data_IF_340666521584
#
_entry.id   IF_340666521584
#
_cell.length_a   1.000
_cell.length_b   1.000
_cell.length_c   1.000
_cell.angle_alpha   90.00
_cell.angle_beta   90.00
_cell.angle_gamma   90.00
#
_symmetry.space_group_name_H-M   'P 1'
#
loop_
_entity.id
_entity.type
_entity.pdbx_description
1 polymer ?
#
# COMPACT_ATOMS: atom_id res chain seq x y z
N UNK A 1 -7.61 12.58 -10.02
CA UNK A 1 -7.26 11.31 -9.25
C UNK A 1 -6.49 10.75 -10.11
N UNK A 2 -6.50 10.26 -11.61
CA UNK A 2 -5.64 9.65 -12.18
C UNK A 2 -4.25 10.50 -12.55
N UNK A 3 -4.42 11.69 -12.39
CA UNK A 3 -3.10 12.65 -12.55
C UNK A 3 -2.30 12.58 -11.33
N UNK A 4 -2.77 12.30 -10.15
CA UNK A 4 -1.84 11.93 -9.14
C UNK A 4 -1.35 10.65 -8.97
N UNK A 5 -2.01 9.94 -9.62
CA UNK A 5 -1.53 8.22 -9.89
C UNK A 5 -0.71 8.20 -10.89
N UNK A 6 -0.89 9.07 -11.59
CA UNK A 6 0.43 8.79 -12.70
C UNK A 6 1.57 9.48 -12.46
N UNK A 7 1.24 10.52 -11.67
CA UNK A 7 2.65 10.83 -10.55
C UNK A 7 3.65 10.24 -10.48
N UNK A 8 2.39 9.41 -9.42
CA UNK A 8 3.52 8.60 -8.39
C UNK A 8 3.58 7.34 -8.58
N UNK A 9 3.22 7.00 -10.06
CA UNK A 9 3.93 5.99 -10.45
C UNK A 9 4.88 5.90 -11.97
N UNK A 10 5.33 7.56 -11.40
CA UNK A 10 6.31 8.14 -12.01
C UNK A 10 7.97 8.16 -11.76
N UNK A 11 8.81 8.74 -11.93
CA UNK A 11 10.52 9.36 -11.35
C UNK A 11 10.49 9.08 -10.25
N UNK A 12 11.27 8.91 -9.09
CA UNK A 12 11.31 9.06 -7.64
C UNK A 12 11.56 10.90 -7.45
N UNK A 13 12.15 12.11 -8.55
CA UNK A 13 11.54 12.62 -8.49
C UNK A 13 10.63 13.49 -8.32
N UNK A 14 9.56 13.15 -8.99
CA UNK A 14 8.08 13.27 -9.11
C UNK A 14 7.63 13.12 -7.28
N UNK A 15 7.94 11.69 -7.37
CA UNK A 15 7.24 11.35 -6.29
C UNK A 15 8.05 12.16 -4.98
N UNK A 16 9.15 12.30 -4.81
CA UNK A 16 9.63 12.68 -3.57
C UNK A 16 9.13 13.96 -3.50
N UNK A 17 8.41 15.18 -4.60
CA UNK A 17 7.92 16.59 -4.31
C UNK A 17 6.45 16.26 -4.38
N UNK A 18 5.73 15.20 -5.13
CA UNK A 18 4.62 15.05 -4.26
C UNK A 18 4.32 14.75 -2.94
N UNK A 19 5.19 13.85 -2.58
CA UNK A 19 5.16 13.15 -1.18
C UNK A 19 5.60 14.17 0.00
N UNK A 20 5.93 15.34 -0.31
CA UNK A 20 6.75 16.63 0.38
C UNK A 20 5.40 17.25 0.26
N UNK A 21 4.68 17.68 -0.35
CA UNK A 21 3.52 18.32 -0.80
C UNK A 21 2.31 18.86 0.51
N UNK A 22 2.31 19.53 1.26
CA UNK A 22 1.41 19.70 2.10
C UNK A 22 0.26 18.76 2.26
N UNK A 23 -0.47 17.97 3.29
CA UNK A 23 -1.56 17.09 3.10
C UNK A 23 -2.18 16.05 2.11
N UNK A 24 -1.09 15.87 1.23
CA UNK A 24 -1.58 14.60 -0.39
C UNK A 24 -1.56 13.48 0.85
N UNK A 25 -0.23 13.21 1.41
CA UNK A 25 -0.60 11.51 2.34
C UNK A 25 -1.66 11.86 3.27
N UNK A 26 -2.10 12.96 3.98
CA UNK A 26 -3.38 12.75 4.65
C UNK A 26 -4.21 12.98 4.05
N UNK A 27 -4.65 13.41 2.93
CA UNK A 27 -5.83 13.15 1.82
C UNK A 27 -6.19 11.94 1.07
N UNK A 28 -5.22 11.53 1.35
CA UNK A 28 -5.00 10.11 -0.22
C UNK A 28 -5.43 9.43 1.32
N UNK A 29 -5.00 9.06 2.33
CA UNK A 29 -4.95 8.42 3.61
C UNK A 29 -6.82 8.18 4.34
N UNK A 30 -7.37 9.98 3.98
CA UNK A 30 -8.64 10.14 4.43
C UNK A 30 -9.81 9.74 3.01
N UNK A 31 -9.40 9.56 1.98
CA UNK A 31 -9.88 9.24 0.76
C UNK A 31 -10.08 7.75 0.80
N UNK A 32 -9.34 7.39 1.42
CA UNK A 32 -9.16 5.44 1.31
C UNK A 32 -10.38 4.97 2.20
N UNK A 33 -11.06 5.89 3.08
CA UNK A 33 -11.96 5.54 4.20
C UNK A 33 -12.92 5.91 3.95
N UNK A 34 -13.10 6.33 2.67
CA UNK A 34 -14.75 7.04 2.42
C UNK A 34 -15.18 5.68 1.84
N UNK A 35 -16.81 6.35 1.66
CA UNK A 35 -17.75 4.63 1.28
C UNK A 35 -17.59 5.33 0.06
N UNK A 36 -17.09 5.76 -1.17
CA UNK A 36 -16.97 6.08 -2.42
C UNK A 36 -16.22 4.78 -2.61
N UNK A 37 -16.86 3.81 -2.94
CA UNK A 37 -15.82 2.62 -3.89
C UNK A 37 -14.70 2.67 -4.62
N UNK A 38 -15.16 3.36 -6.08
CA UNK A 38 -14.42 4.06 -6.87
C UNK A 38 -13.40 4.35 -6.61
N UNK A 39 -13.78 5.93 -5.66
CA UNK A 39 -12.44 6.69 -5.32
C UNK A 39 -11.46 6.53 -4.15
N UNK A 40 -12.20 5.49 -3.26
CA UNK A 40 -11.56 5.10 -2.43
C UNK A 40 -10.21 3.94 -3.18
N UNK A 41 -10.54 3.04 -4.31
CA UNK A 41 -10.14 2.21 -4.94
C UNK A 41 -8.94 2.84 -5.46
N UNK A 42 -8.72 4.15 -6.25
CA UNK A 42 -8.15 5.39 -6.72
C UNK A 42 -7.22 5.79 -5.48
N UNK A 43 -7.40 6.00 -4.18
CA UNK A 43 -6.76 6.09 -3.49
C UNK A 43 -5.46 5.43 -2.90
N UNK A 44 -6.07 3.81 -3.09
CA UNK A 44 -5.38 3.21 -2.64
C UNK A 44 -3.94 2.60 -3.37
N UNK A 45 -4.76 2.45 -4.71
CA UNK A 45 -3.48 2.48 -5.63
C UNK A 45 -2.60 3.73 -5.77
N UNK A 46 -3.04 5.03 -5.44
CA UNK A 46 -1.69 6.42 -5.42
C UNK A 46 -1.00 5.66 -4.22
N UNK A 47 -1.42 5.31 -3.28
CA UNK A 47 -0.72 5.19 -2.22
C UNK A 47 0.20 3.81 -2.16
N UNK A 48 -0.22 2.90 -3.07
CA UNK A 48 0.38 1.69 -3.46
C UNK A 48 1.66 1.80 -4.48
N UNK A 49 1.58 2.50 -5.34
CA UNK A 49 1.97 3.09 -6.63
C UNK A 49 3.46 4.23 -5.71
N UNK A 50 3.03 5.16 -5.07
CA UNK A 50 4.12 5.90 -4.34
C UNK A 50 4.72 5.37 -3.45
N UNK A 51 4.51 3.97 -2.90
CA UNK A 51 5.38 3.40 -2.12
C UNK A 51 6.28 1.86 -3.03
N UNK A 52 5.95 1.57 -4.24
CA UNK A 52 6.61 0.89 -5.07
C UNK A 52 7.86 1.69 -5.51
N UNK A 53 9.21 1.11 -5.35
CA UNK A 53 10.00 2.09 -6.02
C UNK A 53 10.70 3.19 -5.50
N UNK A 54 9.79 3.56 -4.25
CA UNK A 54 10.34 4.33 -2.94
C UNK A 54 11.95 4.80 -2.61
N UNK A 55 12.27 5.94 -2.19
CA UNK A 55 13.62 6.04 -1.97
C UNK A 55 13.33 5.96 -0.24
N UNK A 56 14.27 5.18 0.85
CA UNK A 56 13.95 4.95 1.89
C UNK A 56 13.56 6.45 2.67
N UNK A 57 13.66 7.36 2.32
CA UNK A 57 13.32 8.68 3.54
C UNK A 57 11.87 8.91 3.10
N UNK A 58 11.43 8.35 1.80
CA UNK A 58 10.09 8.69 1.06
C UNK A 58 9.44 7.36 1.92
N UNK A 59 10.10 5.87 1.41
CA UNK A 59 9.37 5.04 2.66
C UNK A 59 9.40 5.16 3.71
N UNK A 60 10.19 5.82 4.65
CA UNK A 60 9.71 6.26 6.38
C UNK A 60 8.33 7.25 6.09
N UNK A 61 8.92 8.16 5.23
CA UNK A 61 7.24 9.18 4.96
C UNK A 61 6.09 8.64 5.10
N UNK A 62 5.81 7.70 4.32
CA UNK A 62 4.84 6.76 3.99
C UNK A 62 4.89 6.07 4.89
N UNK A 63 5.05 4.99 5.84
CA UNK A 63 4.92 4.29 6.67
C UNK A 63 4.44 5.19 8.03
N UNK A 64 5.00 6.33 8.26
CA UNK A 64 4.80 7.48 9.69
C UNK A 64 3.41 7.59 9.25
N UNK A 65 2.83 7.52 7.91
CA UNK A 65 1.30 8.45 7.14
C UNK A 65 0.47 7.19 7.54
N UNK A 66 0.57 6.00 8.32
CA UNK A 66 0.44 4.78 7.89
C UNK A 66 -0.21 4.20 6.98
N UNK A 67 0.35 4.09 5.73
CA UNK A 67 0.19 3.39 4.56
C UNK A 67 -0.12 2.55 4.59
N UNK A 68 1.02 1.22 5.50
CA UNK A 68 0.79 0.08 5.72
C UNK A 68 -0.70 -0.67 6.38
N UNK A 69 -0.78 0.02 7.41
CA UNK A 69 -2.30 -0.61 8.18
C UNK A 69 -3.11 -0.19 6.83
N UNK A 70 -3.37 1.02 6.06
CA UNK A 70 -3.97 1.33 5.02
C UNK A 70 -4.27 0.13 4.31
N UNK A 71 -3.51 -0.10 3.87
CA UNK A 71 -3.12 -1.29 2.74
C UNK A 71 -3.47 -2.46 3.12
N UNK A 72 -3.07 -2.85 4.70
CA UNK A 72 -3.83 -4.50 4.89
C UNK A 72 -5.03 -4.32 5.14
N UNK A 73 -5.63 -2.84 5.69
CA UNK A 73 -7.27 -3.10 5.71
C UNK A 73 -7.65 -3.24 4.78
N UNK A 74 -7.36 -2.57 3.42
CA UNK A 74 -7.82 -2.86 2.14
C UNK A 74 -7.95 -4.14 1.66
N UNK A 75 -7.09 -5.36 1.58
CA UNK A 75 -6.36 -6.30 1.40
C UNK A 75 -7.43 -7.46 2.31
N UNK A 76 -7.66 -7.03 3.72
CA UNK A 76 -8.52 -7.49 4.52
C UNK A 76 -10.22 -8.05 4.48
N UNK A 77 -10.65 -6.47 4.13
CA UNK A 77 -11.81 -5.96 3.68
C UNK A 77 -12.27 -7.34 1.39
N UNK A 78 -10.49 -7.04 0.89
CA UNK A 78 -10.83 -7.81 -0.51
C UNK A 78 -10.91 -9.15 0.06
N UNK A 79 -10.42 -9.69 0.79
CA UNK A 79 -9.83 -10.97 0.98
C UNK A 79 -11.71 -11.44 1.71
N UNK A 80 -12.54 -10.77 2.41
CA UNK A 80 -13.90 -11.06 3.17
C UNK A 80 -14.75 -11.29 1.88
N UNK A 81 -14.81 -10.31 1.02
CA UNK A 81 -15.95 -9.92 -0.08
C UNK A 81 -15.89 -10.68 -1.46
N UNK A 82 -14.51 -11.24 -1.96
CA UNK A 82 -14.02 -11.49 -3.33
C UNK A 82 -14.18 -12.76 -3.36
N UNK A 83 -14.99 -13.18 -3.83
CA UNK A 83 -14.81 -14.89 -4.86
C UNK A 83 -14.04 -14.36 -6.00
N UNK A 84 -12.91 -14.94 -6.32
CA UNK A 84 -12.56 -15.09 -8.08
C UNK A 84 -12.55 -13.89 -8.45
N UNK A 85 -11.34 -13.19 -8.71
CA UNK A 85 -10.39 -12.99 -9.80
C UNK A 85 -9.48 -12.12 -8.95
N UNK A 86 -7.86 -12.05 -9.11
CA UNK A 86 -6.63 -11.37 -8.28
C UNK A 86 -7.12 -10.08 -9.40
N UNK A 87 -7.58 -8.89 -8.65
CA UNK A 87 -7.63 -7.85 -9.01
C UNK A 87 -6.44 -7.10 -8.91
N UNK A 88 -5.98 -6.74 -10.19
CA UNK A 88 -4.51 -5.92 -10.35
C UNK A 88 -3.87 -4.74 -9.07
N UNK A 89 -5.14 -4.45 -8.53
CA UNK A 89 -4.52 -3.88 -7.20
C UNK A 89 -4.09 -4.65 -6.34
N UNK A 90 -4.50 -5.95 -5.94
CA UNK A 90 -3.65 -6.53 -4.58
C UNK A 90 -2.49 -6.82 -5.33
N UNK A 91 -2.04 -7.18 -6.48
CA UNK A 91 -0.23 -7.14 -6.61
C UNK A 91 0.49 -6.15 -6.83
N UNK A 92 -0.78 -4.77 -6.85
CA UNK A 92 0.22 -3.56 -6.89
C UNK A 92 0.67 -3.27 -5.54
N UNK A 93 -0.61 -3.54 -4.60
CA UNK A 93 -0.50 -3.65 -3.00
C UNK A 93 0.81 -4.83 -2.56
N UNK A 94 0.86 -5.75 -2.85
CA UNK A 94 1.76 -7.05 -2.23
C UNK A 94 3.32 -6.47 -2.81
N UNK A 95 3.40 -5.81 -4.12
CA UNK A 95 4.96 -4.89 -4.37
C UNK A 95 5.07 -3.86 -3.50
N UNK A 96 4.14 -3.21 -3.67
CA UNK A 96 4.53 -1.91 -2.38
C UNK A 96 4.68 -2.67 -0.84
N UNK A 97 4.31 -3.73 -0.78
CA UNK A 97 4.19 -3.82 1.02
C UNK A 97 5.74 -4.69 0.51
N UNK A 98 6.36 -5.36 -0.48
CA UNK A 98 7.60 -6.02 -0.60
C UNK A 98 8.30 -5.20 -0.35
N UNK A 99 8.39 -4.28 -1.22
CA UNK A 99 9.73 -3.06 -1.16
C UNK A 99 9.71 -2.45 0.04
N UNK A 100 8.21 -1.82 1.12
CA UNK A 100 8.55 -1.46 1.92
C UNK A 100 9.35 -1.61 2.88
N UNK A 101 9.31 -3.33 2.87
CA UNK A 101 9.93 -4.38 4.33
C UNK A 101 11.61 -4.60 3.49
N UNK A 102 11.41 -4.85 2.51
CA UNK A 102 13.02 -4.78 2.31
C UNK A 102 13.74 -3.46 2.19
N UNK A 103 13.35 -2.22 1.67
CA UNK A 103 13.85 -1.09 2.03
C UNK A 103 14.28 -1.02 3.63
N UNK A 104 13.51 -1.92 4.37
CA UNK A 104 13.74 -1.76 5.75
C UNK A 104 14.64 -2.74 6.13
N UNK A 105 15.13 -3.77 5.44
CA UNK A 105 17.08 -4.77 5.67
C UNK A 105 17.91 -3.53 5.77
N UNK A 106 17.98 -2.36 4.77
CA UNK A 106 19.29 -1.75 4.92
C UNK A 106 19.46 -0.81 6.23
N UNK A 107 18.21 -0.44 6.38
CA UNK A 107 18.25 0.46 7.63
C UNK A 107 17.76 0.69 8.72
N UNK A 108 16.94 -0.64 8.91
CA UNK A 108 16.66 -0.99 10.52
C UNK A 108 15.06 -2.37 9.99
N UNK A 109 15.89 -3.64 9.84
CA UNK A 109 14.83 -4.78 9.11
C UNK A 109 13.72 -5.01 9.93
N UNK A 110 13.75 -4.89 11.28
CA UNK A 110 12.24 -4.98 11.50
C UNK A 110 11.35 -3.52 12.27
N UNK A 111 11.48 -2.68 11.78
CA UNK A 111 10.72 -1.44 12.31
C UNK A 111 9.55 -1.62 11.38
N UNK A 112 9.27 -1.94 10.33
CA UNK A 112 8.41 -2.00 9.11
C UNK A 112 7.42 -3.49 9.35
N UNK A 113 8.68 -4.63 9.71
CA UNK A 113 8.06 -5.73 9.67
C UNK A 113 6.72 -5.84 11.34
N UNK A 114 7.44 -5.11 12.32
CA UNK A 114 6.94 -4.95 13.18
C UNK A 114 5.69 -3.79 13.30
N UNK A 115 5.33 -3.41 12.28
CA UNK A 115 4.04 -2.37 11.59
C UNK A 115 3.12 -3.42 10.98
N UNK A 116 3.45 -4.36 10.39
CA UNK A 116 2.94 -4.99 9.49
C UNK A 116 2.31 -6.40 10.75
N UNK A 117 2.78 -6.86 11.65
CA UNK A 117 2.45 -7.02 12.97
C UNK A 117 1.36 -6.88 13.44
N UNK A 118 1.69 -5.64 14.13
CA UNK A 118 0.74 -4.41 14.93
C UNK A 118 -0.51 -4.68 14.08
N UNK A 119 -0.67 -4.50 12.58
CA UNK A 119 -1.67 -4.28 12.16
C UNK A 119 -2.20 -6.22 11.20
N UNK A 120 -1.80 -7.12 11.99
CA UNK A 120 -2.69 -8.50 11.86
C UNK A 120 -2.22 -8.99 10.09
N UNK A 121 -1.26 -8.13 9.48
CA UNK A 121 -0.88 -7.99 8.02
C UNK A 121 -0.33 -9.48 7.93
N UNK A 122 0.51 -10.39 9.13
CA UNK A 122 1.20 -11.98 8.26
C UNK A 122 -0.11 -12.47 7.94
N UNK A 123 -1.30 -12.73 9.27
CA UNK A 123 -2.51 -13.43 8.96
C UNK A 123 -2.90 -13.17 7.97
N UNK A 124 -2.92 -11.59 6.96
CA UNK A 124 -3.73 -10.99 6.09
C UNK A 124 -3.05 -12.02 4.66
N UNK A 125 -1.81 -11.47 4.87
CA UNK A 125 -0.92 -12.40 3.85
C UNK A 125 -0.79 -13.49 3.15
N UNK A 126 -1.32 -14.60 4.79
CA UNK A 126 -0.95 -16.05 5.06
C UNK A 126 -2.40 -16.70 4.29
N UNK A 127 -3.31 -15.84 4.22
CA UNK A 127 -4.85 -16.28 3.67
C UNK A 127 -5.01 -16.02 2.19
N UNK A 128 -4.57 -14.66 1.92
CA UNK A 128 -3.83 -14.24 0.55
C UNK A 128 -3.72 -15.74 -0.40
N UNK A 129 -2.40 -16.28 0.33
CA UNK A 129 -1.30 -17.07 -0.60
C UNK A 129 -2.06 -18.53 -0.42
N UNK A 130 -3.05 -18.77 1.05
CA UNK A 130 -4.01 -20.18 1.09
C UNK A 130 -5.10 -20.43 0.05
N UNK A 131 -5.66 -19.02 -0.26
CA UNK A 131 -6.90 -18.90 -1.23
C UNK A 131 -6.01 -19.35 -2.75
N UNK A 132 -4.95 -19.14 -3.01
CA UNK A 132 -4.08 -19.22 -4.58
C UNK A 132 -4.10 -20.66 -4.44
N UNK A 133 -3.74 -21.32 -3.73
CA UNK A 133 -3.54 -22.80 -3.46
C UNK A 133 -4.97 -23.70 -3.48
N UNK A 134 -6.27 -23.46 -3.68
CA UNK A 134 -7.60 -24.04 -3.84
C UNK A 134 -7.99 -23.80 -5.03
N UNK A 135 -7.33 -23.15 -6.12
CA UNK A 135 -7.29 -23.05 -7.28
C UNK A 135 -7.14 -24.08 -8.66
N UNK A 136 -6.14 -25.13 -7.79
CA UNK A 136 -5.71 -26.39 -8.72
C UNK A 136 -6.69 -28.04 -8.60
#
# INVERSE_FOLDING_TARGET
MLGVVNVLAGNNEHKTMALQRDNLLSTLITISKQDIQLVRKEAIIALANASCDASVSNVQLLVDAGVIETLINYLKEFNMNSTLLVDHIVVVILEALIHICGTGEETNPTVYCNKLEQCDGLTVLEELQSNEHLSE
#
